data_IF_267107482629
#
_entry.id   IF_267107482629
#
_cell.length_a   1.000
_cell.length_b   1.000
_cell.length_c   1.000
_cell.angle_alpha   90.00
_cell.angle_beta   90.00
_cell.angle_gamma   90.00
#
_symmetry.space_group_name_H-M   'P 1'
#
loop_
_entity.id
_entity.type
_entity.pdbx_description
1 polymer ?
#
# COMPACT_ATOMS: atom_id res chain seq x y z
N UNK A 1 4.29 -8.45 4.32
CA UNK A 1 3.84 -7.11 3.97
C UNK A 1 4.13 -6.53 5.44
N UNK A 2 2.84 -6.15 6.38
CA UNK A 2 2.73 -5.31 7.42
C UNK A 2 3.92 -5.15 8.32
N UNK A 3 4.57 -6.71 8.75
CA UNK A 3 5.80 -6.83 9.56
C UNK A 3 6.86 -6.43 8.75
N UNK A 4 6.96 -6.47 7.75
CA UNK A 4 8.12 -6.00 6.71
C UNK A 4 8.58 -4.45 6.59
N UNK A 5 7.08 -4.51 6.45
CA UNK A 5 7.26 -2.52 5.93
C UNK A 5 7.40 -1.37 7.85
N UNK A 6 6.64 -2.03 8.92
CA UNK A 6 6.66 -1.27 9.51
C UNK A 6 7.04 -2.17 11.10
N UNK A 7 6.93 -3.47 11.40
CA UNK A 7 6.66 -4.64 12.34
C UNK A 7 5.22 -4.07 13.02
N UNK A 8 4.46 -3.91 11.60
CA UNK A 8 2.88 -3.72 12.19
C UNK A 8 2.37 -2.73 13.15
N UNK A 9 3.45 -1.99 13.50
CA UNK A 9 3.24 -0.87 14.60
C UNK A 9 1.84 -0.18 14.34
N UNK A 10 0.87 0.03 15.02
CA UNK A 10 -0.29 0.59 14.77
C UNK A 10 -0.07 2.02 15.03
N UNK A 11 0.83 2.05 15.35
CA UNK A 11 0.58 3.96 15.67
C UNK A 11 1.73 4.65 14.97
N UNK A 12 2.12 4.12 14.02
CA UNK A 12 2.99 4.77 12.41
C UNK A 12 2.43 5.55 12.10
N UNK A 13 2.20 7.01 11.63
CA UNK A 13 1.88 7.97 10.95
C UNK A 13 2.18 8.20 9.90
N UNK A 14 1.56 8.78 9.20
CA UNK A 14 2.38 9.42 7.81
C UNK A 14 3.37 10.10 8.58
N UNK A 15 4.36 9.97 6.97
CA UNK A 15 6.06 10.97 7.55
C UNK A 15 6.76 11.08 6.40
N UNK A 16 7.48 12.13 5.83
CA UNK A 16 8.46 12.21 4.73
C UNK A 16 9.62 11.17 5.12
N UNK A 17 10.02 10.82 4.09
CA UNK A 17 11.68 9.91 3.70
C UNK A 17 12.07 10.80 3.12
N UNK A 18 13.94 10.53 3.49
CA UNK A 18 14.52 11.53 2.92
C UNK A 18 15.00 11.87 1.58
N UNK A 19 14.35 10.88 1.05
CA UNK A 19 14.06 11.18 -0.96
C UNK A 19 12.77 11.88 -1.28
N UNK A 20 12.25 12.62 0.08
CA UNK A 20 11.16 13.54 -0.63
C UNK A 20 9.35 12.79 -0.76
N UNK A 21 9.62 11.26 -0.41
CA UNK A 21 8.45 10.08 -0.16
C UNK A 21 7.79 10.73 0.61
N UNK A 22 6.27 10.54 0.73
CA UNK A 22 5.66 10.74 1.73
C UNK A 22 4.35 9.38 1.94
N UNK A 23 4.45 8.65 3.14
CA UNK A 23 4.34 7.16 3.33
C UNK A 23 3.19 6.99 4.38
N UNK A 24 2.30 6.32 4.42
CA UNK A 24 1.58 6.38 5.77
C UNK A 24 1.14 5.17 6.29
N UNK A 25 1.08 4.97 7.80
CA UNK A 25 0.48 3.69 8.61
C UNK A 25 1.33 2.58 8.23
N UNK A 26 0.86 1.37 8.80
CA UNK A 26 1.93 -0.03 9.15
C UNK A 26 2.55 -0.49 7.82
N UNK A 27 1.95 -0.07 6.70
CA UNK A 27 1.83 -0.96 5.04
C UNK A 27 2.81 0.12 4.72
N UNK A 28 3.20 1.60 5.34
CA UNK A 28 4.22 2.70 4.05
C UNK A 28 3.75 2.60 3.14
N UNK A 29 2.70 3.07 2.48
CA UNK A 29 1.81 3.40 1.67
C UNK A 29 1.52 4.83 1.18
N UNK A 30 1.90 5.30 -0.24
CA UNK A 30 2.21 6.53 -0.69
C UNK A 30 0.87 7.37 -1.85
N UNK A 31 0.54 7.97 -1.74
CA UNK A 31 -0.74 8.39 -2.31
C UNK A 31 -1.15 8.09 -3.54
N UNK A 32 0.20 7.78 -4.50
CA UNK A 32 -0.11 7.16 -5.64
C UNK A 32 -0.68 6.01 -5.96
N UNK A 33 0.17 5.18 -4.64
CA UNK A 33 -0.41 3.66 -4.26
C UNK A 33 -1.73 3.65 -3.90
N UNK A 34 -2.22 4.54 -2.92
CA UNK A 34 -3.59 4.88 -2.51
C UNK A 34 -4.36 5.21 -3.39
N UNK A 35 -4.14 6.35 -4.56
CA UNK A 35 -4.83 6.58 -5.48
C UNK A 35 -5.50 5.66 -6.30
N UNK A 36 -4.35 4.42 -7.21
CA UNK A 36 -4.48 3.62 -8.17
C UNK A 36 -5.02 2.52 -7.38
N UNK A 37 -5.53 2.12 -6.29
CA UNK A 37 -6.16 1.20 -5.48
C UNK A 37 -7.58 1.35 -5.07
N UNK A 38 -7.97 2.63 -6.11
CA UNK A 38 -9.33 3.35 -6.12
C UNK A 38 -9.48 3.86 -4.92
N UNK A 39 -8.85 4.57 -4.08
CA UNK A 39 -9.16 5.46 -3.20
C UNK A 39 -10.16 5.02 -2.23
N UNK A 40 -9.75 3.86 -1.30
CA UNK A 40 -11.10 3.65 -0.21
C UNK A 40 -10.99 4.66 1.15
N UNK A 41 -11.99 4.67 0.94
CA UNK A 41 -12.09 5.83 2.73
C UNK A 41 -12.21 7.21 2.09
N UNK A 42 -12.10 7.45 0.88
CA UNK A 42 -12.37 8.53 -0.16
C UNK A 42 -13.71 9.04 0.45
N UNK A 43 -13.96 10.19 0.92
CA UNK A 43 -15.16 11.27 1.07
C UNK A 43 -14.92 12.77 0.66
N UNK A 44 -14.07 12.62 0.00
CA UNK A 44 -13.62 14.14 -0.73
C UNK A 44 -12.94 14.91 0.31
N UNK A 45 -12.28 14.63 1.41
CA UNK A 45 -12.01 15.26 2.35
C UNK A 45 -10.20 15.80 1.63
N UNK A 46 -9.32 16.52 2.69
CA UNK A 46 -8.03 16.49 1.91
C UNK A 46 -7.43 15.36 2.60
N UNK A 47 -7.54 15.43 4.20
CA UNK A 47 -6.88 14.17 4.92
C UNK A 47 -7.63 12.49 4.97
N UNK A 48 -8.49 12.25 3.96
CA UNK A 48 -8.86 11.20 3.91
C UNK A 48 -7.55 9.87 3.42
N UNK A 49 -6.49 10.65 2.57
CA UNK A 49 -5.92 9.43 2.22
C UNK A 49 -4.89 8.95 4.05
N UNK A 50 -4.24 10.02 4.78
CA UNK A 50 -3.42 9.74 5.97
C UNK A 50 -4.62 9.10 7.21
N UNK A 51 -6.30 9.44 7.31
CA UNK A 51 -7.36 9.05 7.90
C UNK A 51 -7.57 7.39 7.62
N UNK A 52 -7.52 6.91 6.07
CA UNK A 52 -7.76 5.52 5.95
C UNK A 52 -6.35 5.04 5.94
N UNK A 53 -5.41 5.34 5.84
CA UNK A 53 -4.28 4.21 5.59
C UNK A 53 -3.42 4.40 7.03
N UNK A 54 -3.90 5.23 8.02
CA UNK A 54 -4.11 5.00 9.58
C UNK A 54 -4.36 3.69 10.38
N UNK A 55 -5.44 2.99 9.40
CA UNK A 55 -6.36 2.23 9.82
C UNK A 55 -6.04 1.34 9.22
N UNK A 56 -5.17 -0.18 10.17
CA UNK A 56 -5.26 -1.16 9.49
C UNK A 56 -5.89 -1.74 8.35
N UNK A 57 -7.42 -2.11 8.35
CA UNK A 57 -8.21 -2.28 7.42
C UNK A 57 -8.45 -2.00 6.42
N UNK A 58 -8.60 -0.47 6.35
CA UNK A 58 -8.46 0.16 4.98
C UNK A 58 -7.09 0.54 4.32
N UNK A 59 -5.84 0.27 5.36
CA UNK A 59 -4.78 -0.03 4.50
C UNK A 59 -4.68 -1.61 3.59
N UNK A 60 -5.01 -2.32 4.29
CA UNK A 60 -5.26 -3.54 3.72
C UNK A 60 -6.15 -3.72 2.27
N UNK A 61 -7.34 -2.95 3.01
CA UNK A 61 -8.45 -3.04 1.52
C UNK A 61 -7.58 -2.07 0.15
N UNK A 62 -6.44 -0.88 0.49
CA UNK A 62 -5.70 -0.25 -0.11
C UNK A 62 -4.97 -1.48 -1.28
N UNK A 63 -3.97 -2.42 -0.47
CA UNK A 63 -2.94 -3.29 -0.75
C UNK A 63 -4.08 -4.31 -1.76
N UNK A 64 -5.04 -4.82 -1.65
CA UNK A 64 -6.00 -5.72 -2.16
C UNK A 64 -6.36 -4.66 -3.39
N UNK A 65 -6.81 -3.59 -3.49
CA UNK A 65 -7.50 -2.46 -4.57
C UNK A 65 -6.59 -2.45 -5.11
N UNK A 66 -5.31 -2.27 -4.85
CA UNK A 66 -3.73 -1.93 -5.80
C UNK A 66 -3.41 -3.40 -6.54
N UNK A 67 -3.44 -5.10 -5.91
CA UNK A 67 -3.28 -5.80 -7.02
C UNK A 67 -4.30 -6.41 -7.77
N UNK A 68 -5.49 -5.92 -7.30
CA UNK A 68 -6.48 -5.43 -8.29
C UNK A 68 -6.66 -4.87 -9.65
N UNK A 69 -5.61 -3.92 -9.44
CA UNK A 69 -5.43 -3.12 -10.83
C UNK A 69 -4.11 -3.84 -11.28
N UNK A 70 -3.41 -3.89 -10.44
CA UNK A 70 -1.65 -4.23 -10.36
C UNK A 70 -0.85 -5.76 -10.51
N UNK A 71 -2.31 -6.38 -10.18
CA UNK A 71 -1.57 -8.43 -10.01
C UNK A 71 -0.58 -8.58 -11.19
N UNK A 72 0.21 -9.13 -10.99
CA UNK A 72 1.28 -9.32 -12.06
C UNK A 72 2.25 -10.54 -11.01
N UNK A 73 2.27 -11.91 -12.05
CA UNK A 73 2.93 -12.52 -11.56
C UNK A 73 4.23 -12.19 -11.69
N UNK A 74 5.28 -12.24 -10.61
CA UNK A 74 6.22 -11.42 -10.44
C UNK A 74 7.72 -12.58 -10.63
N UNK A 75 7.01 -13.63 -9.93
CA UNK A 75 8.36 -14.76 -9.42
C UNK A 75 8.12 -15.40 -11.02
N UNK A 76 7.57 -15.60 -11.74
CA UNK A 76 7.10 -16.38 -12.92
C UNK A 76 6.67 -18.10 -12.37
N UNK A 77 6.08 -18.23 -11.18
CA UNK A 77 5.93 -19.24 -10.75
C UNK A 77 4.02 -19.80 -11.38
N UNK A 78 3.50 -19.28 -12.37
CA UNK A 78 2.16 -19.35 -12.69
C UNK A 78 0.82 -18.83 -11.93
N UNK A 79 1.10 -18.04 -10.91
CA UNK A 79 0.08 -17.75 -9.89
C UNK A 79 0.60 -16.23 -9.49
N UNK A 80 -0.62 -15.79 -9.04
CA UNK A 80 -0.64 -14.18 -8.78
C UNK A 80 -0.80 -14.47 -7.16
N UNK A 81 0.26 -14.43 -6.39
CA UNK A 81 0.05 -14.87 -4.63
C UNK A 81 0.58 -14.18 -3.51
N UNK A 82 0.76 -14.65 -2.61
CA UNK A 82 1.80 -13.63 -1.26
C UNK A 82 3.23 -13.12 -1.83
N UNK A 83 3.51 -13.95 -2.88
CA UNK A 83 5.35 -13.42 -3.15
C UNK A 83 5.10 -12.25 -4.04
N UNK A 84 4.06 -12.26 -4.70
CA UNK A 84 4.16 -11.49 -6.32
C UNK A 84 3.28 -10.39 -4.93
N UNK A 85 2.14 -10.06 -4.68
CA UNK A 85 2.19 -8.84 -3.73
C UNK A 85 3.17 -8.62 -2.88
N UNK A 86 4.24 -9.30 -2.29
CA UNK A 86 5.22 -8.72 -1.58
C UNK A 86 6.04 -8.48 -2.42
N UNK A 87 6.29 -8.60 -3.74
CA UNK A 87 6.99 -7.83 -4.70
C UNK A 87 6.95 -6.98 -5.71
N UNK A 88 5.30 -6.68 -5.67
CA UNK A 88 4.73 -5.37 -6.04
C UNK A 88 4.60 -4.39 -5.06
N UNK A 89 4.34 -4.62 -3.96
CA UNK A 89 4.25 -3.66 -2.80
C UNK A 89 5.66 -2.70 -2.81
N UNK A 90 6.94 -3.64 -3.18
CA UNK A 90 8.39 -2.99 -2.93
C UNK A 90 9.10 -2.39 -3.96
N UNK A 91 8.97 -3.62 -5.50
CA UNK A 91 10.19 -3.04 -6.38
C UNK A 91 9.53 -3.83 -7.44
N UNK A 92 8.52 -4.71 -7.95
CA UNK A 92 8.26 -5.17 -9.09
C UNK A 92 7.42 -4.04 -9.74
N UNK A 93 7.92 -4.01 -11.12
CA UNK A 93 7.76 -2.92 -12.09
C UNK A 93 6.39 -3.71 -13.24
N UNK A 94 5.38 -3.29 -12.38
CA UNK A 94 3.85 -3.43 -13.29
C UNK A 94 3.95 -3.16 -14.49
N UNK A 95 3.93 -3.92 -15.86
CA UNK A 95 3.83 -3.02 -17.03
C UNK A 95 2.55 -2.68 -17.80
#
# INVERSE_FOLDING_TARGET
MCLASSGCKPNIKCHNVANGGYFCGPYQISWAYWADAGKPGDAGFANDFETCLNKKSCAESTVRGYMAKWGNDCNADGRVDCFDFAAIHKVCDVK
#
